data_IF_984255049661
#
_entry.id   IF_984255049661
#
_cell.length_a   1.000
_cell.length_b   1.000
_cell.length_c   1.000
_cell.angle_alpha   90.00
_cell.angle_beta   90.00
_cell.angle_gamma   90.00
#
_symmetry.space_group_name_H-M   'P 1'
#
loop_
_entity.id
_entity.type
_entity.pdbx_description
1 polymer ?
#
# COMPACT_ATOMS: atom_id res chain seq x y z
N UNK A 1 31.77 18.26 -7.69
CA UNK A 1 30.51 17.70 -7.96
C UNK A 1 29.51 18.16 -6.95
N UNK A 2 28.26 18.38 -8.10
CA UNK A 2 26.76 18.52 -7.36
C UNK A 2 26.11 17.31 -7.23
N UNK A 3 25.89 16.56 -5.93
CA UNK A 3 24.84 15.78 -6.16
C UNK A 3 23.92 16.13 -6.84
N UNK A 4 23.13 15.74 -7.81
CA UNK A 4 22.24 16.08 -8.11
C UNK A 4 20.76 15.67 -7.16
N UNK A 5 20.44 16.33 -7.43
CA UNK A 5 18.81 16.07 -5.44
C UNK A 5 18.37 15.18 -6.26
N UNK A 6 17.96 14.16 -6.18
CA UNK A 6 17.59 12.83 -6.52
C UNK A 6 15.80 13.51 -5.90
N UNK A 7 15.08 14.01 -7.07
CA UNK A 7 13.56 14.45 -6.63
C UNK A 7 13.15 13.06 -6.20
N UNK A 8 12.51 13.15 -5.08
CA UNK A 8 12.01 11.90 -4.78
C UNK A 8 10.12 12.69 -5.03
N UNK A 9 9.75 11.53 -5.09
CA UNK A 9 7.98 11.77 -5.61
C UNK A 9 7.53 10.96 -4.04
N UNK A 10 6.85 12.24 -3.33
CA UNK A 10 6.08 11.59 -2.23
C UNK A 10 4.53 11.52 -2.30
N UNK A 11 3.54 10.47 -2.26
CA UNK A 11 2.94 10.26 -2.62
C UNK A 11 1.71 9.71 -1.11
N UNK A 12 0.82 10.82 -0.52
CA UNK A 12 0.18 10.17 0.15
C UNK A 12 -1.20 9.28 0.11
N UNK A 13 -1.69 8.55 0.30
CA UNK A 13 -2.61 7.38 -0.20
C UNK A 13 -3.45 7.72 1.71
N UNK A 14 -4.98 7.55 1.19
CA UNK A 14 -5.61 7.76 2.56
C UNK A 14 -6.48 6.11 1.90
N UNK A 15 -7.00 5.52 2.84
CA UNK A 15 -7.98 4.09 2.63
C UNK A 15 -7.23 3.48 3.02
N UNK A 16 -7.72 1.84 3.20
CA UNK A 16 -7.45 0.60 4.01
C UNK A 16 -6.80 -0.08 3.22
N UNK A 17 -5.28 -0.06 3.31
CA UNK A 17 -4.35 -1.10 2.36
C UNK A 17 -4.73 -2.27 2.86
N UNK A 18 -4.86 -3.23 1.23
CA UNK A 18 -4.95 -4.50 1.92
C UNK A 18 -4.28 -5.14 0.62
N UNK A 19 -4.03 -6.09 1.34
CA UNK A 19 -2.70 -7.76 0.30
C UNK A 19 -3.42 -8.06 -0.85
N UNK A 20 -2.35 -7.91 -2.07
CA UNK A 20 -2.91 -8.86 -2.88
C UNK A 20 -3.26 -10.56 -2.51
N UNK A 21 -4.74 -10.73 -2.51
CA UNK A 21 -4.59 -12.26 -2.35
C UNK A 21 -4.07 -13.05 -3.22
N UNK A 22 -3.95 -14.30 -3.05
CA UNK A 22 -3.51 -15.45 -3.97
C UNK A 22 -5.01 -15.67 -5.16
N UNK A 23 -5.13 -16.09 -6.54
CA UNK A 23 -5.78 -16.16 -6.99
C UNK A 23 -6.81 -16.81 -7.04
N UNK A 24 -7.94 -17.51 -6.71
CA UNK A 24 -9.12 -18.37 -6.48
C UNK A 24 -9.67 -19.04 -7.71
N UNK A 25 -10.16 -19.82 -7.84
CA UNK A 25 -10.90 -20.36 -8.65
C UNK A 25 -12.49 -20.06 -8.85
N UNK A 26 -12.96 -19.18 -9.37
CA UNK A 26 -14.28 -18.36 -9.38
C UNK A 26 -15.34 -19.18 -10.08
N UNK A 27 -15.23 -20.42 -10.95
CA UNK A 27 -15.78 -20.69 -11.75
C UNK A 27 -15.36 -21.78 -13.19
N UNK A 28 -15.98 -22.37 -13.93
CA UNK A 28 -15.28 -22.72 -15.19
C UNK A 28 -16.01 -22.28 -16.00
N UNK A 29 -15.64 -22.11 -17.06
CA UNK A 29 -16.17 -21.42 -18.61
C UNK A 29 -15.50 -22.64 -20.04
N UNK A 30 -16.14 -23.72 -20.40
CA UNK A 30 -15.51 -24.48 -21.60
C UNK A 30 -14.69 -25.51 -20.67
N UNK A 31 -14.52 -25.76 -19.51
CA UNK A 31 -13.70 -26.45 -19.16
C UNK A 31 -12.70 -26.14 -18.38
N UNK A 32 -12.98 -24.96 -18.59
CA UNK A 32 -11.14 -23.65 -18.03
C UNK A 32 -11.86 -23.06 -17.24
N UNK A 33 -10.97 -23.05 -15.56
CA UNK A 33 -10.86 -22.55 -15.02
C UNK A 33 -10.34 -21.34 -15.05
N UNK A 34 -12.12 -20.26 -14.46
CA UNK A 34 -11.94 -18.91 -14.38
C UNK A 34 -11.25 -18.61 -12.75
N UNK A 35 -10.21 -17.56 -12.70
CA UNK A 35 -9.25 -16.98 -12.05
C UNK A 35 -9.62 -15.91 -11.53
N UNK A 36 -9.67 -15.77 -10.18
CA UNK A 36 -10.11 -14.12 -9.75
C UNK A 36 -9.40 -14.01 -8.07
N UNK A 37 -9.40 -12.68 -7.43
CA UNK A 37 -8.49 -12.27 -6.25
C UNK A 37 -9.51 -12.94 -5.56
N UNK A 38 -8.63 -12.98 -4.53
CA UNK A 38 -9.23 -14.04 -3.57
C UNK A 38 -9.79 -12.91 -2.41
N UNK A 39 -9.08 -11.94 -2.62
CA UNK A 39 -9.38 -10.78 -1.40
C UNK A 39 -10.15 -9.53 -2.30
N UNK A 40 -11.54 -9.41 -1.64
CA UNK A 40 -12.32 -8.10 -2.58
C UNK A 40 -11.59 -6.92 -1.69
N UNK A 41 -10.92 -6.66 -0.79
CA UNK A 41 -10.56 -5.37 -0.12
C UNK A 41 -9.50 -5.06 -1.16
N UNK A 42 -8.63 -5.74 -2.18
CA UNK A 42 -7.41 -5.05 -2.99
C UNK A 42 -7.99 -4.25 -4.03
N UNK A 43 -8.98 -4.40 -4.39
CA UNK A 43 -9.37 -3.29 -5.62
C UNK A 43 -10.01 -2.40 -5.27
N UNK A 44 -10.53 -1.84 -4.01
CA UNK A 44 -10.85 -0.21 -3.65
C UNK A 44 -9.23 -0.16 -3.19
N UNK A 45 -8.32 -0.71 -2.36
CA UNK A 45 -6.97 -0.26 -2.21
C UNK A 45 -6.32 0.54 -3.70
N UNK A 46 -6.66 -0.76 -4.64
CA UNK A 46 -5.66 -0.26 -5.80
C UNK A 46 -6.36 1.80 -6.66
N UNK A 47 -7.75 1.49 -5.98
CA UNK A 47 -8.34 2.97 -6.52
C UNK A 47 -7.62 4.00 -5.74
N UNK A 48 -7.46 3.54 -4.85
CA UNK A 48 -6.84 4.65 -3.65
C UNK A 48 -5.78 4.88 -3.76
N UNK A 49 -4.90 4.16 -4.25
CA UNK A 49 -3.59 4.75 -5.11
C UNK A 49 -3.28 5.43 -5.89
N UNK A 50 -4.48 4.96 -6.96
CA UNK A 50 -4.09 5.61 -7.99
C UNK A 50 -5.03 6.87 -7.89
N UNK A 51 -6.32 7.44 -7.17
CA UNK A 51 -6.47 8.71 -7.21
C UNK A 51 -5.50 9.29 -6.14
N UNK A 52 -4.47 9.07 -5.19
CA UNK A 52 -3.63 9.76 -4.62
C UNK A 52 -2.53 9.72 -5.86
N UNK A 53 -2.29 8.99 -6.43
CA UNK A 53 -1.12 9.68 -7.31
C UNK A 53 -1.39 10.46 -8.41
N UNK A 54 -2.43 10.61 -8.94
CA UNK A 54 -3.12 10.94 -9.76
C UNK A 54 -3.87 12.60 -9.38
N UNK A 55 -3.82 12.99 -8.13
CA UNK A 55 -3.90 14.08 -7.21
C UNK A 55 -2.75 14.76 -6.88
N UNK A 56 -1.77 13.76 -6.73
CA UNK A 56 -0.44 14.12 -5.96
C UNK A 56 0.59 14.28 -7.14
N UNK A 57 0.53 13.65 -8.37
CA UNK A 57 2.26 14.08 -9.73
C UNK A 57 1.20 14.01 -10.81
N UNK A 58 1.87 14.93 -11.41
CA UNK A 58 1.36 15.74 -12.78
C UNK A 58 2.33 15.28 -13.81
N UNK A 59 3.50 14.84 -13.45
CA UNK A 59 4.40 14.64 -14.40
C UNK A 59 4.31 13.29 -15.44
N UNK A 60 4.96 13.20 -15.88
CA UNK A 60 4.76 12.14 -16.82
C UNK A 60 5.02 10.84 -16.11
N UNK A 61 4.65 9.54 -16.59
CA UNK A 61 5.18 8.30 -15.79
C UNK A 61 6.89 7.81 -16.45
N UNK A 62 6.67 7.32 -15.05
CA UNK A 62 8.15 7.04 -14.97
C UNK A 62 9.06 5.63 -16.11
N UNK A 63 10.07 5.32 -16.74
CA UNK A 63 10.67 4.48 -17.80
C UNK A 63 11.89 4.02 -17.04
N UNK A 64 12.05 4.79 -16.03
CA UNK A 64 13.97 4.24 -15.30
C UNK A 64 13.37 3.67 -14.02
N UNK A 65 15.04 2.95 -13.95
CA UNK A 65 14.64 1.88 -12.09
C UNK A 65 14.08 3.55 -11.70
N UNK A 66 13.57 2.68 -10.15
CA UNK A 66 12.78 3.54 -8.94
C UNK A 66 13.15 2.49 -7.72
N UNK A 67 13.67 3.61 -6.64
CA UNK A 67 13.14 2.63 -5.22
C UNK A 67 11.77 2.81 -4.95
N UNK A 68 11.65 1.90 -4.00
CA UNK A 68 10.28 2.21 -3.23
C UNK A 68 10.32 2.31 -1.70
N UNK A 69 10.31 3.29 -1.05
CA UNK A 69 9.62 3.32 0.31
C UNK A 69 8.20 3.15 0.32
N UNK A 70 8.10 2.21 1.27
CA UNK A 70 6.54 2.14 1.48
C UNK A 70 6.07 2.03 3.26
N UNK A 71 5.19 3.22 3.60
CA UNK A 71 4.79 2.54 5.14
C UNK A 71 3.16 2.53 5.23
N UNK A 72 2.66 1.24 5.55
CA UNK A 72 1.02 1.12 5.34
C UNK A 72 1.33 1.09 7.07
N UNK A 73 -0.21 1.97 7.23
CA UNK A 73 -0.80 2.67 8.51
C UNK A 73 -2.27 1.77 8.75
N UNK A 74 -2.62 0.91 9.86
CA UNK A 74 -3.58 0.51 9.68
C UNK A 74 -4.17 0.99 11.33
N UNK A 75 -5.35 1.57 11.32
CA UNK A 75 -6.24 1.73 12.30
C UNK A 75 -6.02 0.59 13.73
N UNK A 76 -5.57 1.32 14.87
CA UNK A 76 -5.49 0.52 15.77
C UNK A 76 -7.23 -0.67 16.42
N UNK A 77 -7.29 -1.60 16.53
CA UNK A 77 -8.76 -1.91 17.02
C UNK A 77 -9.20 -1.13 18.75
N UNK A 78 -10.37 -1.23 18.83
CA UNK A 78 -11.11 -0.93 19.59
C UNK A 78 -10.44 -1.31 21.47
N UNK A 79 -10.46 -2.62 20.69
CA UNK A 79 -9.89 -3.36 22.47
C UNK A 79 -8.56 -3.31 22.47
N UNK A 80 -7.74 -2.48 21.76
CA UNK A 80 -6.48 -1.82 21.96
C UNK A 80 -6.33 -0.80 23.17
N UNK A 81 -7.72 -0.12 23.48
CA UNK A 81 -7.82 1.14 24.51
C UNK A 81 -8.70 0.56 25.81
N UNK A 82 -8.41 1.06 26.51
CA UNK A 82 -9.15 1.16 27.79
C UNK A 82 -11.24 1.29 27.51
N UNK A 83 -11.70 1.51 28.55
CA UNK A 83 -13.28 1.34 28.58
C UNK A 83 -13.30 2.89 29.25
N UNK A 84 -14.90 3.50 29.34
CA UNK A 84 -15.30 4.57 30.10
C UNK A 84 -14.44 5.49 30.11
N UNK A 85 -14.14 6.34 31.36
CA UNK A 85 -12.56 7.67 30.74
C UNK A 85 -11.77 7.30 30.46
N UNK A 86 -11.04 6.26 30.28
CA UNK A 86 -9.77 5.73 29.39
C UNK A 86 -9.85 4.92 28.13
N UNK A 87 -11.17 5.30 27.43
CA UNK A 87 -11.47 4.55 25.91
C UNK A 87 -10.52 5.13 25.08
N UNK A 88 -9.67 6.18 25.12
CA UNK A 88 -8.86 6.60 24.55
C UNK A 88 -7.55 6.91 24.95
N UNK A 89 -7.03 5.87 25.42
CA UNK A 89 -6.01 5.57 26.45
C UNK A 89 -5.48 4.12 25.90
N UNK A 90 -4.34 3.89 25.32
CA UNK A 90 -3.74 2.67 25.04
C UNK A 90 -3.77 1.81 26.24
N UNK A 91 -4.29 0.62 26.21
CA UNK A 91 -3.89 -0.41 27.38
C UNK A 91 -2.18 -0.85 27.02
N UNK A 92 -1.62 -1.45 28.71
CA UNK A 92 -0.27 -1.62 28.60
C UNK A 92 -0.23 -3.10 27.81
N UNK A 93 -0.93 -4.10 27.45
CA UNK A 93 -1.14 -4.69 26.79
C UNK A 93 -1.41 -4.66 25.36
N UNK A 94 -1.38 -3.84 24.93
CA UNK A 94 -1.68 -3.25 23.60
C UNK A 94 -0.71 -3.71 23.09
N UNK A 95 -0.88 -4.18 21.28
CA UNK A 95 0.62 -4.79 20.93
C UNK A 95 1.37 -3.55 20.35
N UNK A 96 2.67 -3.57 20.28
CA UNK A 96 3.37 -2.40 19.38
C UNK A 96 3.54 -2.53 18.03
N UNK A 97 3.97 -3.64 17.49
CA UNK A 97 4.14 -3.84 16.24
C UNK A 97 2.58 -4.98 15.62
N UNK A 98 2.33 -4.39 14.73
CA UNK A 98 0.91 -5.08 14.04
C UNK A 98 1.40 -6.43 12.94
N UNK A 99 1.24 -7.53 13.68
CA UNK A 99 1.50 -8.50 13.43
C UNK A 99 0.55 -9.47 12.72
N UNK A 100 -1.11 -8.77 12.66
CA UNK A 100 -2.01 -9.56 12.74
C UNK A 100 -2.13 -10.06 11.28
N UNK A 101 -2.34 -11.13 11.03
CA UNK A 101 -2.85 -11.80 9.64
C UNK A 101 -4.28 -11.32 9.01
N UNK A 102 -4.78 -10.62 9.76
CA UNK A 102 -5.98 -9.77 8.96
C UNK A 102 -5.74 -8.76 8.14
N UNK A 103 -4.47 -7.97 8.55
CA UNK A 103 -4.03 -6.80 7.93
C UNK A 103 -3.05 -7.39 6.84
N UNK A 104 -3.04 -8.40 6.80
CA UNK A 104 -2.18 -9.47 5.47
C UNK A 104 -0.27 -9.15 5.57
N UNK A 105 0.03 -9.86 4.67
CA UNK A 105 1.92 -10.16 4.83
C UNK A 105 2.03 -8.67 4.29
N UNK A 106 3.09 -8.13 4.27
CA UNK A 106 3.90 -7.04 3.67
C UNK A 106 4.47 -6.89 2.31
N UNK A 107 4.51 -8.34 2.04
CA UNK A 107 5.15 -8.51 0.43
C UNK A 107 3.98 -8.08 -0.35
N UNK A 108 2.54 -8.87 0.28
CA UNK A 108 1.31 -8.70 -0.48
C UNK A 108 0.63 -7.17 -0.60
N UNK A 109 1.33 -6.44 0.81
CA UNK A 109 0.55 -5.11 0.88
C UNK A 109 1.61 -4.30 -0.59
N UNK A 110 2.41 -4.57 -0.30
CA UNK A 110 3.86 -4.06 -1.58
C UNK A 110 3.06 -4.28 -3.12
N UNK A 111 2.80 -5.42 -3.17
CA UNK A 111 2.47 -6.23 -4.35
C UNK A 111 0.95 -5.32 -5.26
N UNK A 112 0.39 -5.38 -4.00
CA UNK A 112 -1.30 -4.45 -4.71
C UNK A 112 -0.79 -3.38 -4.86
N UNK A 113 -0.05 -2.09 -3.55
CA UNK A 113 0.52 -1.00 -4.15
C UNK A 113 1.13 -0.55 -5.83
N UNK A 114 2.14 -1.55 -5.70
CA UNK A 114 2.91 -1.55 -7.15
C UNK A 114 1.77 -1.85 -8.66
N UNK A 115 1.01 -2.67 -8.03
CA UNK A 115 -0.09 -2.47 -8.84
C UNK A 115 -0.81 -1.30 -9.26
N UNK A 116 -1.12 -0.53 -8.21
CA UNK A 116 -1.69 0.42 -8.16
C UNK A 116 -0.86 2.16 -8.86
N UNK A 117 0.27 1.74 -8.65
CA UNK A 117 1.06 2.74 -9.16
C UNK A 117 1.15 2.59 -10.72
N UNK A 118 1.24 0.88 -11.45
CA UNK A 118 2.05 0.94 -12.74
C UNK A 118 0.98 0.80 -13.39
N UNK A 119 0.80 1.65 -14.85
CA UNK A 119 0.18 1.51 -16.27
C UNK A 119 -0.31 0.55 -16.61
N UNK A 120 0.83 -0.76 -16.26
CA UNK A 120 -0.07 -2.07 -16.86
C UNK A 120 -0.89 -2.86 -16.29
N UNK A 121 -1.49 -2.63 -14.94
CA UNK A 121 -2.44 -2.24 -13.70
C UNK A 121 -3.35 -1.30 -14.00
N UNK A 122 -3.01 -0.11 -14.78
CA UNK A 122 -4.50 0.84 -14.48
C UNK A 122 -3.72 2.16 -13.85
N UNK A 123 -2.75 2.03 -13.57
CA UNK A 123 -2.43 3.35 -12.75
C UNK A 123 -1.79 4.42 -13.51
N UNK A 124 -0.56 5.44 -12.68
CA UNK A 124 -0.34 6.60 -13.86
C UNK A 124 0.96 6.64 -13.39
N UNK A 125 1.90 6.41 -12.44
CA UNK A 125 3.26 6.52 -11.87
C UNK A 125 4.68 5.95 -12.60
N UNK A 126 3.90 4.59 -12.85
CA UNK A 126 4.91 3.88 -13.71
C UNK A 126 4.47 3.02 -14.64
N UNK A 127 5.38 3.11 -15.81
CA UNK A 127 5.50 2.19 -17.02
C UNK A 127 4.64 0.80 -16.54
N UNK A 128 5.99 0.20 -15.47
CA UNK A 128 5.47 -1.11 -15.24
C UNK A 128 6.35 -1.31 -13.79
N UNK A 129 5.55 -2.10 -13.28
CA UNK A 129 6.35 -2.60 -11.58
C UNK A 129 7.52 -2.94 -11.50
N UNK A 130 8.03 -3.46 -12.62
CA UNK A 130 8.88 -4.05 -13.23
C UNK A 130 10.80 -3.07 -12.58
N UNK A 131 10.39 -1.77 -12.86
CA UNK A 131 10.94 -0.72 -12.98
C UNK A 131 11.53 -0.33 -11.71
N UNK A 132 10.57 -1.02 -10.24
CA UNK A 132 11.14 -0.91 -9.12
C UNK A 132 12.25 -2.10 -8.72
N UNK A 133 13.20 -1.59 -8.67
CA UNK A 133 14.57 -2.67 -8.14
C UNK A 133 14.99 -2.60 -6.89
N UNK A 134 14.15 -1.75 -6.14
CA UNK A 134 14.81 -1.40 -4.56
C UNK A 134 13.38 -1.25 -3.66
N UNK A 135 13.17 -2.00 -2.84
CA UNK A 135 12.36 -1.61 -1.41
C UNK A 135 12.21 -1.94 -0.12
N UNK A 136 12.14 -0.53 0.66
CA UNK A 136 11.82 -0.54 2.00
C UNK A 136 10.64 0.10 2.29
N UNK A 137 10.01 -1.16 3.01
CA UNK A 137 8.76 -1.14 3.69
C UNK A 137 8.20 -1.12 5.32
N UNK A 138 7.81 -1.22 5.36
CA UNK A 138 7.09 -1.33 7.27
C UNK A 138 5.63 -1.44 6.95
N UNK A 139 4.73 -2.07 7.78
CA UNK A 139 3.18 -1.75 8.40
C UNK A 139 3.21 -1.25 10.09
N UNK A 140 2.52 -0.50 9.98
CA UNK A 140 2.02 0.13 11.35
C UNK A 140 0.86 0.48 11.77
N UNK A 141 0.56 0.26 13.53
CA UNK A 141 -0.86 1.35 13.56
C UNK A 141 -0.54 2.48 13.65
N UNK A 142 -1.17 3.28 12.95
CA UNK A 142 -1.58 4.45 13.25
C UNK A 142 -1.51 5.61 14.61
N UNK A 143 -0.68 6.73 14.72
CA UNK A 143 -0.06 7.28 15.96
C UNK A 143 -1.56 8.18 15.99
N UNK A 144 -1.77 8.87 17.42
CA UNK A 144 -3.10 10.24 17.11
C UNK A 144 -3.37 10.71 16.49
N UNK A 145 -4.40 10.71 15.96
CA UNK A 145 -4.77 11.94 14.61
C UNK A 145 -4.26 11.48 13.02
N UNK A 146 -3.58 10.78 13.13
CA UNK A 146 -3.24 9.87 11.65
C UNK A 146 -4.27 8.68 11.27
N UNK A 147 -4.58 8.80 9.79
CA UNK A 147 -5.47 7.99 9.33
C UNK A 147 -4.99 6.96 8.53
N UNK A 148 -5.85 5.87 8.42
CA UNK A 148 -5.36 4.60 7.63
C UNK A 148 -4.69 4.87 6.19
N UNK A 149 -3.72 4.26 5.41
CA UNK A 149 -3.24 4.54 4.25
C UNK A 149 -2.39 3.84 4.22
N UNK A 150 -1.43 4.96 3.32
CA UNK A 150 0.24 4.82 3.28
C UNK A 150 1.31 5.94 2.82
N UNK A 151 1.86 5.76 3.38
CA UNK A 151 2.97 6.64 2.86
C UNK A 151 4.16 6.31 1.92
N UNK A 152 4.21 6.79 0.63
CA UNK A 152 4.92 6.48 -0.35
C UNK A 152 5.77 7.16 -0.88
N UNK A 153 7.08 6.61 -1.05
CA UNK A 153 8.69 7.64 -1.45
C UNK A 153 8.85 6.88 -3.02
N UNK A 154 8.74 7.16 -3.98
CA UNK A 154 9.39 6.83 -4.99
C UNK A 154 10.46 7.55 -5.85
N UNK A 155 11.69 7.12 -5.23
CA UNK A 155 13.21 7.82 -5.93
C UNK A 155 13.50 7.36 -7.47
N UNK A 156 13.75 8.22 -8.23
CA UNK A 156 14.87 7.71 -9.40
C UNK A 156 16.10 7.17 -9.22
N UNK A 157 16.39 6.11 -9.71
CA UNK A 157 17.96 5.65 -9.48
C UNK A 157 18.65 6.27 -11.04
N UNK A 158 19.75 6.34 -10.62
CA UNK A 158 20.20 6.81 -12.12
C UNK A 158 21.05 5.35 -12.73
#
# INVERSE_FOLDING_TARGET
MTVAERADIQIRVWGIPAPQGSKAVRGYVNGRAILGESSKAVAPWRVDVRAATQNQYTGPALSCPVSLCATFLFARPKAHYGTGRNAERLKESAPRYLTSVRHGDLDKLIRSTADGLSISAGGTLLEDDSLIVQVMADKRYCEEGELPGAYLTVTKLN
#
